data_IF_659458044864
#
_entry.id   IF_659458044864
#
_cell.length_a   1.000
_cell.length_b   1.000
_cell.length_c   1.000
_cell.angle_alpha   90.00
_cell.angle_beta   90.00
_cell.angle_gamma   90.00
#
_symmetry.space_group_name_H-M   'P 1'
#
loop_
_entity.id
_entity.type
_entity.pdbx_description
1 polymer ?
#
# COMPACT_ATOMS: atom_id res chain seq x y z
N UNK A 1 10.46 14.75 -4.32
CA UNK A 1 10.16 15.32 -5.54
C UNK A 1 11.05 16.73 -5.97
N UNK A 2 11.42 17.09 -7.28
CA UNK A 2 11.82 18.34 -7.23
C UNK A 2 11.36 18.46 -9.01
N UNK A 3 10.48 19.41 -9.18
CA UNK A 3 9.65 19.71 -10.13
C UNK A 3 10.11 20.97 -10.83
N UNK A 4 10.33 21.14 -12.15
CA UNK A 4 10.68 22.10 -12.68
C UNK A 4 9.36 23.14 -14.30
N UNK A 5 9.15 24.13 -13.25
CA UNK A 5 8.13 24.65 -14.64
C UNK A 5 9.03 25.36 -15.82
N UNK A 6 9.02 24.90 -16.72
CA UNK A 6 9.78 25.23 -17.98
C UNK A 6 9.45 26.60 -19.18
N UNK A 7 8.04 26.88 -18.56
CA UNK A 7 7.50 28.31 -19.15
C UNK A 7 8.19 29.36 -18.89
N UNK A 8 8.02 30.33 -19.64
CA UNK A 8 7.96 32.02 -19.03
C UNK A 8 6.85 32.58 -18.51
N UNK A 9 5.55 31.28 -17.80
CA UNK A 9 4.60 31.54 -17.12
C UNK A 9 4.64 31.38 -15.30
N UNK A 10 4.00 31.62 -14.80
CA UNK A 10 3.55 31.24 -13.54
C UNK A 10 2.28 29.96 -14.33
N UNK A 11 2.80 28.94 -13.53
CA UNK A 11 1.17 27.71 -13.42
C UNK A 11 0.73 27.16 -12.03
N UNK A 12 -0.52 27.36 -12.29
CA UNK A 12 -1.25 26.73 -10.83
C UNK A 12 -1.89 25.87 -11.49
N UNK A 13 -1.56 24.67 -10.81
CA UNK A 13 -2.41 23.26 -11.07
C UNK A 13 -2.85 22.50 -9.42
N UNK A 14 -3.40 21.80 -9.50
CA UNK A 14 -3.55 20.82 -8.61
C UNK A 14 -2.81 19.65 -8.70
N UNK A 15 -2.13 19.20 -8.05
CA UNK A 15 -1.32 18.14 -7.33
C UNK A 15 -1.94 16.75 -7.25
N UNK A 16 -2.01 15.67 -7.05
CA UNK A 16 -2.50 14.60 -6.88
C UNK A 16 -1.54 13.28 -6.48
N UNK A 17 -1.68 13.00 -5.34
CA UNK A 17 -0.65 11.45 -5.41
C UNK A 17 -1.69 10.20 -4.88
N UNK A 18 -2.08 9.86 -5.89
CA UNK A 18 -3.28 8.33 -5.53
C UNK A 18 -2.48 7.56 -4.94
N UNK A 19 -4.00 7.10 -3.98
CA UNK A 19 -2.95 5.76 -3.20
C UNK A 19 -2.94 4.82 -3.67
N UNK A 20 -2.27 3.34 -3.39
CA UNK A 20 -2.82 2.18 -3.96
C UNK A 20 -4.41 1.94 -3.50
N UNK A 21 -4.93 1.42 -4.09
CA UNK A 21 -6.25 0.60 -4.20
C UNK A 21 -6.43 -0.63 -2.62
N UNK A 22 -7.37 -0.25 -1.83
CA UNK A 22 -7.61 -0.96 -1.01
C UNK A 22 -8.86 -1.92 -1.39
N UNK A 23 -8.37 -3.69 -1.31
CA UNK A 23 -9.59 -4.39 -1.63
C UNK A 23 -10.65 -5.13 -0.83
N UNK A 24 -11.34 -4.67 -0.18
CA UNK A 24 -12.41 -5.07 0.92
C UNK A 24 -12.72 -6.63 0.32
N UNK A 25 -11.75 -7.54 0.95
CA UNK A 25 -11.90 -8.73 1.98
C UNK A 25 -11.59 -9.30 2.74
N UNK A 26 -12.90 -10.38 3.64
CA UNK A 26 -12.93 -11.17 4.49
C UNK A 26 -11.49 -11.73 4.93
N UNK A 27 -11.01 -12.38 3.73
CA UNK A 27 -9.80 -13.21 4.02
C UNK A 27 -8.39 -12.18 4.31
N UNK A 28 -8.30 -10.74 4.37
CA UNK A 28 -7.57 -10.55 4.02
C UNK A 28 -7.42 -9.44 5.23
N UNK A 29 -6.45 -9.02 5.31
CA UNK A 29 -6.35 -8.31 7.23
C UNK A 29 -4.94 -7.26 6.63
N UNK A 30 -4.81 -6.14 6.09
CA UNK A 30 -4.36 -4.87 5.69
C UNK A 30 -3.45 -4.57 6.60
N UNK A 31 -2.03 -4.28 6.86
CA UNK A 31 -1.37 -3.72 8.18
C UNK A 31 -1.42 -1.88 8.22
N UNK A 32 -2.56 -1.74 7.70
CA UNK A 32 -2.65 -0.12 8.20
C UNK A 32 -2.47 0.24 9.43
N UNK A 33 -1.69 1.67 9.27
CA UNK A 33 -1.33 2.44 10.72
C UNK A 33 -1.98 2.74 11.59
N UNK A 34 -3.47 3.41 10.73
CA UNK A 34 -4.56 4.18 11.64
C UNK A 34 -6.17 3.70 10.81
N UNK A 35 -6.83 2.47 11.23
CA UNK A 35 -7.90 2.32 11.18
C UNK A 35 -8.77 2.57 11.29
N UNK A 36 -9.15 4.14 11.59
CA UNK A 36 -9.98 4.74 12.28
C UNK A 36 -10.22 6.13 11.69
N UNK A 37 -9.37 6.38 11.13
CA UNK A 37 -9.18 8.01 10.46
C UNK A 37 -8.92 7.63 8.87
N UNK A 38 -9.58 8.33 8.12
CA UNK A 38 -9.71 8.57 6.41
C UNK A 38 -8.28 8.99 5.90
N UNK A 39 -7.27 9.68 6.79
CA UNK A 39 -5.97 9.72 7.03
C UNK A 39 -5.19 8.54 6.85
N UNK A 40 -6.03 7.30 6.83
CA UNK A 40 -4.69 6.18 7.56
C UNK A 40 -3.52 5.46 7.85
N UNK A 41 -2.88 6.52 6.76
CA UNK A 41 -1.85 6.52 6.17
C UNK A 41 -0.93 7.62 7.05
N UNK A 42 -1.32 8.87 7.56
CA UNK A 42 -0.73 9.83 8.23
C UNK A 42 0.35 10.57 7.30
N UNK A 43 -0.93 10.44 5.23
CA UNK A 43 -0.06 11.81 4.99
C UNK A 43 0.13 12.86 4.87
N UNK A 44 1.06 13.22 4.79
CA UNK A 44 1.96 14.52 4.88
C UNK A 44 2.60 15.51 3.88
N UNK A 45 2.23 16.44 3.58
CA UNK A 45 2.94 17.17 2.06
C UNK A 45 3.44 18.60 2.76
N UNK A 46 5.09 18.87 2.40
CA UNK A 46 5.62 20.06 1.79
C UNK A 46 5.94 20.37 1.00
N UNK A 47 5.94 22.01 0.59
CA UNK A 47 6.10 21.86 -0.90
C UNK A 47 7.38 23.39 -0.21
N UNK A 48 8.69 23.30 -0.64
CA UNK A 48 9.83 24.06 -0.59
C UNK A 48 9.85 24.44 1.09
N UNK A 49 9.53 23.14 1.90
CA UNK A 49 9.78 22.57 3.28
C UNK A 49 8.32 23.39 3.96
N UNK A 50 7.44 24.29 3.25
CA UNK A 50 6.34 25.07 4.03
C UNK A 50 5.09 23.70 3.86
N UNK A 51 4.58 23.11 4.83
CA UNK A 51 3.58 22.80 5.12
C UNK A 51 1.94 22.74 4.12
N UNK A 52 2.01 21.82 3.26
CA UNK A 52 0.58 21.95 2.29
C UNK A 52 -0.40 21.16 3.02
N UNK A 53 -1.94 21.67 3.39
CA UNK A 53 -2.67 20.91 3.59
C UNK A 53 -3.58 20.31 2.17
N UNK A 54 -2.90 18.92 2.50
CA UNK A 54 -3.90 17.99 1.10
C UNK A 54 -4.99 17.64 1.44
N UNK A 55 -5.56 18.13 0.37
CA UNK A 55 -7.52 17.39 0.49
C UNK A 55 -7.64 16.05 0.20
N UNK A 56 -8.57 15.42 0.76
CA UNK A 56 -8.47 13.65 0.52
C UNK A 56 -9.68 13.50 -0.20
N UNK A 57 -9.80 12.80 -1.25
CA UNK A 57 -11.12 12.47 -1.80
C UNK A 57 -11.09 10.81 -2.25
N UNK A 58 -11.87 10.54 -1.66
CA UNK A 58 -12.39 9.00 -1.57
C UNK A 58 -13.59 8.21 -2.07
N UNK A 59 -13.39 7.82 -2.93
CA UNK A 59 -14.42 6.85 -3.76
C UNK A 59 -14.28 4.91 -3.24
N UNK A 60 -15.68 4.85 -3.51
CA UNK A 60 -15.87 3.06 -2.90
C UNK A 60 -16.44 2.63 -4.71
N UNK A 61 -15.66 1.31 -5.06
CA UNK A 61 -16.28 1.05 -6.49
C UNK A 61 -16.78 -0.45 -6.11
N UNK A 62 -17.64 -1.17 -6.65
CA UNK A 62 -18.31 -2.97 -6.63
C UNK A 62 -17.86 -2.97 -8.01
N UNK A 63 -17.33 -4.16 -7.97
CA UNK A 63 -17.24 -4.64 -9.71
C UNK A 63 -17.23 -3.43 -10.93
N UNK A 64 -15.73 -2.48 -10.30
CA UNK A 64 -16.04 -0.94 -11.01
C UNK A 64 -16.75 -0.22 -11.24
N UNK A 65 -17.95 -0.51 -10.49
CA UNK A 65 -19.11 0.81 -10.35
C UNK A 65 -18.42 1.49 -9.23
N UNK A 66 -18.60 2.81 -9.11
CA UNK A 66 -19.02 3.64 -7.90
C UNK A 66 -20.31 3.76 -7.23
N UNK A 67 -19.76 2.95 -6.09
CA UNK A 67 -21.06 2.86 -5.11
C UNK A 67 -20.94 3.78 -3.71
N UNK A 68 -20.08 4.96 -4.10
CA UNK A 68 -20.16 5.75 -2.91
C UNK A 68 -20.98 6.52 -2.19
N UNK A 69 -22.52 7.03 -3.26
CA UNK A 69 -23.57 7.44 -2.60
C UNK A 69 -24.44 6.24 -2.33
N UNK A 70 -24.51 4.69 -2.61
CA UNK A 70 -25.25 4.20 -2.34
C UNK A 70 -24.19 4.31 -0.25
N UNK A 71 -23.18 3.97 -0.21
CA UNK A 71 -22.60 3.68 0.99
C UNK A 71 -23.15 5.08 1.93
N UNK A 72 -22.61 6.27 1.28
CA UNK A 72 -23.23 7.41 1.96
C UNK A 72 -24.76 7.69 2.37
N UNK A 73 -25.60 7.09 1.94
CA UNK A 73 -26.87 7.47 1.83
C UNK A 73 -27.18 6.06 2.99
N UNK A 74 -26.40 5.21 3.50
CA UNK A 74 -26.63 4.75 5.10
C UNK A 74 -25.41 4.38 5.67
N UNK A 75 -24.85 5.84 5.88
CA UNK A 75 -24.01 6.38 6.25
C UNK A 75 -22.99 5.13 7.38
N UNK A 76 -22.29 4.54 5.84
CA UNK A 76 -21.61 3.53 5.91
C UNK A 76 -20.34 4.07 5.57
N UNK A 77 -18.97 3.76 6.19
CA UNK A 77 -17.45 4.89 6.06
C UNK A 77 -16.96 3.86 5.35
N UNK A 78 -16.12 4.55 3.94
CA UNK A 78 -15.73 3.72 2.80
C UNK A 78 -14.39 3.06 2.95
N UNK A 79 -13.73 2.56 4.47
CA UNK A 79 -13.22 1.99 4.74
C UNK A 79 -13.62 0.62 5.19
N UNK A 80 -12.92 -0.73 4.06
CA UNK A 80 -13.85 -1.72 4.23
C UNK A 80 -13.17 -2.74 5.39
N UNK A 81 -11.79 -2.32 6.16
CA UNK A 81 -12.01 -3.07 7.19
C UNK A 81 -11.62 -2.28 8.43
N UNK A 82 -12.22 -1.58 8.34
CA UNK A 82 -12.90 -0.57 10.08
C UNK A 82 -14.08 -1.24 10.71
N UNK A 83 -13.73 -1.24 12.05
CA UNK A 83 -14.59 -1.64 12.63
C UNK A 83 -16.31 -0.64 12.46
N UNK A 84 -15.81 0.25 11.93
CA UNK A 84 -17.47 1.41 11.68
C UNK A 84 -17.89 0.69 10.76
N UNK A 85 -17.23 0.62 9.32
CA UNK A 85 -17.94 -0.17 8.72
C UNK A 85 -19.05 -1.15 8.85
N UNK A 86 -18.27 -2.34 9.32
CA UNK A 86 -19.05 -3.72 9.91
C UNK A 86 -20.26 -3.22 10.64
N UNK A 87 -20.08 -2.49 12.07
CA UNK A 87 -21.25 -1.49 12.83
C UNK A 87 -22.45 -0.75 11.79
N UNK A 88 -21.95 -0.67 10.83
CA UNK A 88 -22.74 0.51 10.06
C UNK A 88 -23.56 -0.71 8.98
N UNK A 89 -23.21 -1.88 8.90
CA UNK A 89 -23.65 -3.11 7.85
C UNK A 89 -24.49 -3.86 8.66
N UNK A 90 -24.55 -4.03 9.97
CA UNK A 90 -24.70 -5.04 11.09
C UNK A 90 -26.36 -4.19 11.52
N UNK A 91 -26.36 -2.52 10.59
CA UNK A 91 -27.84 -1.34 11.39
C UNK A 91 -28.09 -1.47 9.58
N UNK A 92 -27.99 -1.97 8.60
CA UNK A 92 -28.88 -2.00 7.54
C UNK A 92 -30.65 -2.21 7.58
N UNK A 93 -31.29 -1.46 6.99
CA UNK A 93 -32.36 -2.41 6.85
C UNK A 93 -32.21 -3.64 5.76
N UNK A 94 -32.86 -4.22 6.31
CA UNK A 94 -33.00 -6.38 5.42
C UNK A 94 -32.67 -5.36 4.09
N UNK A 95 -33.81 -5.22 3.14
CA UNK A 95 -33.96 -5.23 1.86
C UNK A 95 -33.01 -4.58 1.41
N UNK A 96 -32.14 -3.04 1.95
CA UNK A 96 -30.85 -3.02 1.60
C UNK A 96 -29.98 -3.60 1.68
N UNK A 97 -29.67 -4.31 2.81
CA UNK A 97 -28.72 -5.09 2.82
C UNK A 97 -28.63 -6.59 1.70
N UNK A 98 -30.15 -7.15 1.52
CA UNK A 98 -30.11 -8.00 0.42
C UNK A 98 -29.98 -6.75 -1.19
N UNK A 99 -30.33 -6.24 -1.29
CA UNK A 99 -29.79 -5.30 -2.50
C UNK A 99 -28.22 -5.53 -3.09
N UNK A 100 -27.74 -5.04 -2.09
CA UNK A 100 -26.11 -5.02 -1.55
C UNK A 100 -25.79 -6.09 -1.86
N UNK A 101 -25.77 -7.45 -1.37
CA UNK A 101 -25.26 -8.70 -1.50
C UNK A 101 -25.63 -9.07 -3.04
N UNK A 102 -27.16 -8.66 -3.35
CA UNK A 102 -27.47 -9.05 -4.85
C UNK A 102 -26.16 -8.60 -6.09
N UNK A 103 -26.37 -7.31 -5.91
CA UNK A 103 -25.18 -6.69 -6.46
C UNK A 103 -23.95 -6.44 -6.24
N UNK A 104 -23.28 -7.34 -4.85
CA UNK A 104 -21.82 -7.44 -4.67
C UNK A 104 -21.12 -6.63 -4.03
N UNK A 105 -21.74 -5.50 -3.36
CA UNK A 105 -21.23 -4.67 -2.73
C UNK A 105 -20.96 -5.50 -1.26
N UNK A 106 -21.42 -6.01 -1.37
CA UNK A 106 -21.19 -6.94 0.47
C UNK A 106 -21.58 -8.39 0.47
N UNK A 107 -20.79 -9.05 0.94
CA UNK A 107 -21.11 -10.41 1.22
C UNK A 107 -21.41 -11.13 2.68
N UNK A 108 -22.29 -12.20 2.60
CA UNK A 108 -22.50 -13.02 3.89
C UNK A 108 -21.29 -13.90 4.65
N UNK A 109 -21.12 -13.49 5.55
CA UNK A 109 -20.01 -14.14 5.99
C UNK A 109 -20.89 -14.71 7.51
N UNK A 110 -20.83 -15.81 7.44
CA UNK A 110 -21.65 -17.05 8.02
C UNK A 110 -20.82 -17.42 8.98
N UNK A 111 -20.75 -17.71 10.17
CA UNK A 111 -19.79 -18.07 11.12
C UNK A 111 -20.88 -18.76 12.67
N UNK A 112 -20.02 -19.92 12.70
CA UNK A 112 -20.79 -19.99 14.67
C UNK A 112 -20.37 -19.99 15.57
N UNK A 113 -19.92 -18.92 16.42
CA UNK A 113 -18.76 -18.27 17.53
C UNK A 113 -19.90 -18.49 18.36
N UNK A 114 -20.12 -20.30 18.96
CA UNK A 114 -20.64 -20.44 19.66
C UNK A 114 -21.74 -20.66 20.41
N UNK A 115 -22.59 -19.75 20.49
CA UNK A 115 -24.04 -19.47 19.80
C UNK A 115 -24.99 -19.84 19.33
N UNK A 116 -24.96 -20.20 18.39
CA UNK A 116 -25.04 -20.63 16.93
C UNK A 116 -24.83 -19.98 15.69
N UNK A 117 -25.34 -20.48 14.54
CA UNK A 117 -24.84 -19.98 13.39
C UNK A 117 -25.32 -18.05 13.36
N UNK A 118 -24.38 -17.50 13.01
CA UNK A 118 -24.66 -15.88 12.77
C UNK A 118 -24.34 -15.51 11.15
N UNK A 119 -25.11 -14.75 10.64
CA UNK A 119 -24.87 -14.25 9.74
C UNK A 119 -24.11 -12.42 9.81
N UNK A 120 -22.99 -12.19 9.47
CA UNK A 120 -22.78 -10.78 9.41
C UNK A 120 -22.33 -10.35 7.69
N UNK A 121 -22.70 -9.47 7.68
CA UNK A 121 -22.14 -8.47 6.18
C UNK A 121 -21.12 -8.02 6.36
N UNK A 122 -19.99 -8.22 5.53
CA UNK A 122 -18.41 -7.91 5.16
C UNK A 122 -18.25 -7.04 4.25
N UNK A 123 -17.29 -5.66 4.34
CA UNK A 123 -17.65 -5.00 3.03
C UNK A 123 -16.63 -5.87 1.84
N UNK A 124 -17.39 -5.98 0.74
CA UNK A 124 -16.79 -5.73 -0.61
C UNK A 124 -16.52 -5.53 -1.73
N UNK A 125 -15.90 -3.97 -1.55
CA UNK A 125 -15.77 -2.71 -2.58
C UNK A 125 -14.58 -2.42 -2.38
N UNK A 126 -13.99 -1.90 -2.96
CA UNK A 126 -12.29 -1.47 -3.08
C UNK A 126 -12.76 0.12 -3.28
N UNK A 127 -12.03 0.59 -1.96
CA UNK A 127 -11.64 2.08 -1.61
C UNK A 127 -10.75 2.19 -2.94
N UNK A 128 -10.87 3.71 -3.27
CA UNK A 128 -9.57 4.41 -3.67
C UNK A 128 -9.30 6.00 -3.24
N UNK A 129 -8.34 5.99 -2.56
CA UNK A 129 -8.15 6.99 -2.18
C UNK A 129 -7.10 7.73 -2.95
N UNK A 130 -7.27 9.53 -3.01
CA UNK A 130 -6.09 10.25 -3.42
C UNK A 130 -6.27 11.76 -2.55
N UNK A 131 -4.82 11.79 -2.22
CA UNK A 131 -4.72 12.84 -2.02
C UNK A 131 -4.24 14.21 -2.84
N UNK A 132 -4.62 15.39 -2.73
CA UNK A 132 -4.66 16.25 -3.77
C UNK A 132 -4.41 17.90 -3.29
N UNK A 133 -3.61 19.03 -3.83
CA UNK A 133 -3.57 19.86 -3.10
C UNK A 133 -3.12 21.12 -4.63
N UNK A 134 -3.48 22.07 -4.34
CA UNK A 134 -2.69 23.31 -5.24
C UNK A 134 -1.60 23.36 -5.29
N UNK A 135 -0.74 23.85 -5.89
CA UNK A 135 0.77 24.29 -5.82
C UNK A 135 0.93 25.33 -7.46
N UNK A 136 1.58 26.79 -6.65
CA UNK A 136 1.79 27.65 -8.23
C UNK A 136 3.51 26.65 -7.92
N UNK A 137 3.81 26.24 -9.21
CA UNK A 137 5.06 26.65 -9.97
C UNK A 137 5.81 27.82 -10.86
N UNK A 138 6.28 28.86 -9.98
CA UNK A 138 6.53 29.85 -10.84
C UNK A 138 7.90 29.38 -12.18
N UNK A 139 7.45 30.67 -13.24
CA UNK A 139 8.75 30.69 -14.44
C UNK A 139 9.85 30.54 -14.37
N UNK A 140 10.66 28.89 -14.92
CA UNK A 140 11.36 28.54 -14.75
C UNK A 140 12.38 28.10 -13.95
N UNK A 141 11.58 28.88 -12.91
CA UNK A 141 11.84 27.87 -11.14
C UNK A 141 11.30 26.24 -10.76
N UNK A 142 12.59 25.79 -9.75
CA UNK A 142 12.36 24.11 -9.33
C UNK A 142 10.90 24.25 -8.17
N UNK A 143 10.25 23.35 -7.69
CA UNK A 143 9.81 23.33 -6.56
C UNK A 143 10.06 22.28 -6.17
N UNK A 144 10.12 22.28 -4.78
CA UNK A 144 10.69 20.79 -3.91
C UNK A 144 9.48 20.61 -3.14
N UNK A 145 8.85 19.18 -3.33
CA UNK A 145 7.68 18.76 -2.83
C UNK A 145 8.27 17.66 -2.28
N UNK A 146 8.18 17.44 -0.86
CA UNK A 146 8.24 16.25 0.16
C UNK A 146 7.08 15.14 0.40
N UNK A 147 6.95 14.01 0.29
CA UNK A 147 5.96 13.33 1.35
C UNK A 147 6.52 12.87 2.63
N UNK A 148 5.46 12.66 3.42
CA UNK A 148 5.36 11.71 4.79
C UNK A 148 4.51 11.10 4.76
N UNK A 149 4.59 9.22 5.13
CA UNK A 149 3.64 8.99 5.38
C UNK A 149 4.29 7.54 5.83
N UNK A 150 3.27 6.77 6.46
CA UNK A 150 3.42 5.23 7.02
C UNK A 150 2.88 4.37 6.17
N UNK A 151 3.56 3.89 5.20
CA UNK A 151 2.48 2.73 4.10
C UNK A 151 1.95 1.75 5.29
N UNK A 152 1.26 0.62 4.50
CA UNK A 152 1.12 -0.66 4.68
C UNK A 152 1.67 -1.01 3.82
N UNK A 153 2.43 -2.49 4.76
CA UNK A 153 3.27 -3.21 5.01
C UNK A 153 2.60 -4.24 4.55
N UNK A 154 2.85 -5.39 3.62
CA UNK A 154 2.33 -6.90 3.76
C UNK A 154 3.43 -7.80 4.48
N UNK A 155 3.13 -8.99 5.17
CA UNK A 155 3.94 -9.64 5.27
C UNK A 155 3.94 -10.78 5.50
N UNK A 156 4.53 -12.01 5.77
CA UNK A 156 3.88 -13.20 6.54
C UNK A 156 4.71 -13.98 7.84
N UNK A 157 3.98 -14.69 8.55
CA UNK A 157 5.40 -15.40 9.43
C UNK A 157 6.03 -16.12 9.42
N UNK A 158 6.21 -16.51 7.93
CA UNK A 158 7.39 -17.53 7.71
C UNK A 158 7.74 -17.59 6.14
N UNK A 159 9.15 -17.95 5.75
CA UNK A 159 8.83 -17.69 4.17
C UNK A 159 8.71 -18.62 3.54
N UNK A 160 8.04 -18.32 1.85
CA UNK A 160 7.57 -20.14 1.67
C UNK A 160 8.25 -20.55 0.86
N UNK A 161 9.58 -19.98 0.46
CA UNK A 161 10.03 -20.26 -1.23
C UNK A 161 11.22 -20.74 -0.81
N UNK A 162 11.67 -21.54 0.85
CA UNK A 162 13.04 -22.44 1.22
C UNK A 162 12.61 -23.17 2.33
N UNK A 163 12.17 -24.55 2.49
CA UNK A 163 12.19 -25.53 3.15
C UNK A 163 13.05 -26.71 2.51
N UNK A 164 13.01 -28.05 3.53
CA UNK A 164 13.94 -28.96 3.29
C UNK A 164 15.54 -28.57 2.57
N UNK A 165 16.27 -27.99 3.40
CA UNK A 165 17.21 -27.22 2.91
C UNK A 165 17.25 -27.02 1.22
N UNK A 166 16.46 -26.47 0.45
CA UNK A 166 16.59 -26.42 -0.80
C UNK A 166 15.52 -25.35 -1.19
N UNK A 167 15.75 -24.28 -2.38
CA UNK A 167 14.87 -23.10 -2.50
C UNK A 167 13.36 -24.07 -3.45
N UNK A 168 12.48 -23.57 -3.28
CA UNK A 168 11.79 -24.47 -3.82
C UNK A 168 10.05 -23.87 -3.70
N UNK A 169 9.16 -24.45 -4.08
CA UNK A 169 7.62 -23.48 -3.87
C UNK A 169 7.33 -21.95 -4.53
N UNK A 170 7.24 -21.11 -4.10
CA UNK A 170 6.97 -19.81 -4.42
C UNK A 170 8.25 -19.06 -4.99
N UNK A 171 9.56 -19.43 -4.76
CA UNK A 171 10.56 -19.22 -5.04
C UNK A 171 10.96 -18.46 -6.29
N UNK A 172 10.64 -18.80 -7.27
CA UNK A 172 11.26 -18.93 -8.90
C UNK A 172 10.16 -17.31 -9.06
N UNK A 173 8.83 -17.88 -8.27
CA UNK A 173 7.94 -16.25 -8.52
C UNK A 173 8.34 -15.18 -7.27
N UNK A 174 9.41 -15.49 -5.92
CA UNK A 174 9.96 -14.43 -5.60
C UNK A 174 11.18 -13.94 -6.20
N UNK A 175 12.06 -14.81 -6.48
CA UNK A 175 13.10 -14.40 -6.89
C UNK A 175 13.00 -13.31 -8.08
N UNK A 176 12.15 -13.56 -9.00
CA UNK A 176 11.83 -12.39 -10.41
C UNK A 176 11.31 -11.33 -9.56
N UNK A 177 10.23 -11.11 -8.61
CA UNK A 177 9.55 -10.07 -7.92
C UNK A 177 10.11 -9.28 -7.62
N UNK A 178 11.18 -9.49 -6.47
CA UNK A 178 12.19 -9.10 -5.20
C UNK A 178 13.36 -9.09 -5.64
N UNK A 179 13.81 -9.50 -6.81
CA UNK A 179 14.81 -9.55 -7.53
C UNK A 179 15.87 -9.85 -6.41
N UNK A 180 15.69 -11.07 -5.78
CA UNK A 180 16.88 -12.11 -4.77
C UNK A 180 18.05 -12.45 -5.95
N UNK A 181 19.16 -11.73 -5.24
CA UNK A 181 20.51 -12.07 -5.87
C UNK A 181 21.34 -13.55 -5.03
N UNK A 182 22.41 -13.73 -5.04
CA UNK A 182 23.37 -14.59 -4.28
C UNK A 182 23.44 -14.65 -3.60
N UNK A 183 23.46 -12.97 -2.99
CA UNK A 183 24.05 -12.60 -1.92
C UNK A 183 22.87 -12.90 -0.81
N UNK A 184 21.13 -12.55 -1.23
CA UNK A 184 20.33 -12.64 -0.43
C UNK A 184 20.23 -14.46 -0.32
N UNK A 185 20.00 -15.08 -1.10
CA UNK A 185 20.11 -16.47 -1.25
C UNK A 185 21.43 -16.89 -0.47
N UNK A 186 22.15 -17.00 -0.30
CA UNK A 186 22.78 -17.71 0.50
C UNK A 186 23.06 -17.00 1.74
N UNK A 187 22.43 -16.04 2.05
CA UNK A 187 22.22 -15.50 3.60
C UNK A 187 20.83 -16.26 4.09
N UNK A 188 19.70 -16.70 3.33
CA UNK A 188 18.85 -18.00 3.52
C UNK A 188 19.35 -19.39 3.67
N UNK A 189 20.71 -19.62 3.35
CA UNK A 189 21.01 -20.86 3.33
C UNK A 189 22.18 -20.84 4.22
N UNK A 190 22.53 -19.97 4.83
CA UNK A 190 23.43 -19.76 6.02
C UNK A 190 22.83 -19.67 7.22
N UNK A 191 21.39 -19.03 7.13
CA UNK A 191 20.02 -18.90 8.37
C UNK A 191 19.48 -20.17 8.96
N UNK A 192 19.54 -21.01 7.68
CA UNK A 192 19.20 -22.58 7.66
C UNK A 192 19.92 -23.37 8.23
N UNK A 193 21.35 -23.42 7.86
CA UNK A 193 22.09 -23.71 8.65
C UNK A 193 22.77 -23.82 9.99
N UNK A 194 22.47 -22.45 10.28
CA UNK A 194 22.25 -22.50 11.55
C UNK A 194 20.95 -22.86 12.77
N UNK A 195 20.15 -23.72 12.33
CA UNK A 195 18.70 -23.88 13.09
C UNK A 195 18.97 -25.51 12.67
N UNK A 196 18.68 -26.19 13.98
CA UNK A 196 18.63 -28.02 14.19
C UNK A 196 17.79 -28.40 13.30
N UNK A 197 16.86 -27.81 12.51
CA UNK A 197 15.16 -28.38 12.17
C UNK A 197 16.16 -27.93 10.37
N UNK A 198 17.12 -26.82 10.34
CA UNK A 198 17.33 -26.48 8.92
C UNK A 198 16.44 -25.89 8.14
N UNK A 199 15.56 -25.02 9.19
CA UNK A 199 14.26 -23.84 8.85
C UNK A 199 15.30 -22.61 8.94
N UNK A 200 15.41 -21.28 8.02
CA UNK A 200 15.26 -20.39 8.40
C UNK A 200 14.60 -19.19 8.67
N UNK A 201 14.72 -19.01 10.17
CA UNK A 201 13.77 -18.30 11.13
C UNK A 201 13.80 -16.67 10.35
N UNK A 202 12.83 -16.70 9.74
CA UNK A 202 12.16 -15.38 9.53
C UNK A 202 11.39 -14.45 9.01
N UNK A 203 10.50 -14.20 9.16
CA UNK A 203 9.29 -13.27 9.27
C UNK A 203 9.86 -11.99 7.67
N UNK A 204 8.77 -12.07 6.93
CA UNK A 204 8.75 -11.22 5.93
C UNK A 204 7.89 -10.37 5.60
N UNK A 205 8.09 -8.82 5.27
CA UNK A 205 7.82 -7.63 5.18
C UNK A 205 8.51 -7.60 3.40
N UNK A 206 7.15 -6.74 3.00
CA UNK A 206 6.79 -6.62 1.34
C UNK A 206 6.18 -5.02 1.17
N UNK A 207 7.10 -4.16 0.82
CA UNK A 207 6.93 -3.09 0.30
C UNK A 207 6.78 -2.71 -1.87
N UNK A 208 5.60 -1.87 -1.46
CA UNK A 208 6.26 -1.41 -3.22
C UNK A 208 5.85 -0.32 -3.01
N UNK A 209 5.96 0.12 -4.35
CA UNK A 209 6.73 1.41 -4.79
C UNK A 209 6.30 2.03 -6.43
N UNK A 210 5.54 2.46 -6.53
CA UNK A 210 4.87 3.07 -8.25
C UNK A 210 6.04 3.94 -8.79
N UNK A 211 6.47 3.62 -9.84
CA UNK A 211 7.73 4.84 -10.34
C UNK A 211 7.38 4.86 -11.92
N UNK A 212 6.09 3.77 -12.63
CA UNK A 212 5.66 4.22 -13.92
C UNK A 212 4.54 5.33 -14.29
N UNK A 213 4.25 5.64 -13.09
CA UNK A 213 3.23 6.65 -13.39
C UNK A 213 4.39 8.61 -13.54
N UNK A 214 5.34 8.53 -13.18
CA UNK A 214 6.22 9.29 -13.25
C UNK A 214 5.89 9.81 -14.71
N UNK A 215 6.21 8.99 -15.78
CA UNK A 215 6.06 9.04 -17.31
C UNK A 215 4.84 9.84 -17.55
N UNK A 216 4.02 10.17 -16.69
CA UNK A 216 2.44 11.56 -16.75
C UNK A 216 3.03 12.87 -16.82
N UNK A 217 4.58 12.70 -16.04
CA UNK A 217 5.09 14.51 -16.33
C UNK A 217 5.69 14.87 -17.70
N UNK A 218 5.69 16.16 -17.78
CA UNK A 218 6.10 16.63 -19.18
C UNK A 218 7.02 16.59 -19.94
N UNK A 219 7.96 15.86 -19.58
CA UNK A 219 9.15 15.46 -19.89
C UNK A 219 9.67 13.64 -20.56
N UNK A 220 8.26 12.86 -20.09
CA UNK A 220 8.00 11.55 -20.30
C UNK A 220 9.15 10.64 -19.34
N UNK A 221 9.22 11.49 -18.44
CA UNK A 221 11.04 10.80 -17.53
C UNK A 221 10.80 11.31 -16.33
N UNK A 222 11.19 11.05 -15.30
CA UNK A 222 11.49 11.37 -13.70
C UNK A 222 12.71 11.98 -13.80
N UNK A 223 13.67 11.66 -14.48
CA UNK A 223 15.11 12.46 -14.76
C UNK A 223 15.98 11.51 -13.46
N UNK A 224 16.21 12.09 -12.57
CA UNK A 224 17.59 11.84 -12.00
C UNK A 224 16.56 10.89 -10.85
N UNK A 225 16.50 10.06 -10.31
CA UNK A 225 16.21 8.85 -9.23
C UNK A 225 17.04 8.87 -8.36
N UNK A 226 16.71 8.59 -7.38
CA UNK A 226 17.18 8.00 -6.12
C UNK A 226 16.44 7.23 -4.80
N UNK A 227 17.05 5.89 -5.07
CA UNK A 227 16.00 5.59 -4.11
C UNK A 227 17.09 5.16 -2.38
N UNK A 228 16.58 5.21 -1.43
CA UNK A 228 16.94 4.63 -0.44
C UNK A 228 16.51 4.04 0.91
N UNK A 229 16.87 2.72 1.38
CA UNK A 229 16.46 1.41 1.55
C UNK A 229 17.16 1.18 2.59
N UNK A 230 16.36 1.61 3.94
CA UNK A 230 16.65 0.46 5.31
C UNK A 230 16.41 -0.27 6.24
N UNK A 231 16.90 -1.38 5.95
CA UNK A 231 16.47 -2.38 6.79
C UNK A 231 16.15 -2.39 8.08
N UNK A 232 16.75 -1.68 9.04
CA UNK A 232 16.33 -1.07 10.15
C UNK A 232 17.44 -2.07 11.12
N UNK A 233 17.47 -3.23 10.92
CA UNK A 233 18.54 -3.71 11.73
C UNK A 233 19.74 -4.61 11.10
N UNK A 234 21.09 -4.18 11.21
CA UNK A 234 22.26 -4.94 10.74
C UNK A 234 22.12 -6.77 10.34
N UNK A 235 21.48 -7.16 11.28
CA UNK A 235 20.53 -8.52 10.57
C UNK A 235 19.81 -8.77 9.93
N UNK A 236 19.45 -8.32 9.45
CA UNK A 236 17.86 -8.29 8.61
C UNK A 236 18.10 -8.38 6.94
N UNK A 237 17.38 -8.80 6.19
CA UNK A 237 17.78 -9.50 5.06
C UNK A 237 16.88 -7.96 4.17
N UNK A 238 17.33 -8.11 2.89
CA UNK A 238 16.85 -7.06 2.00
C UNK A 238 17.20 -7.15 0.54
N UNK A 239 15.99 -6.87 -0.22
CA UNK A 239 16.64 -7.73 -2.16
C UNK A 239 15.05 -6.75 -2.67
N UNK A 240 15.15 -6.14 -3.76
CA UNK A 240 14.92 -5.40 -4.06
C UNK A 240 15.35 -4.81 -5.43
N UNK A 241 14.46 -4.79 -6.60
CA UNK A 241 14.72 -4.46 -8.11
C UNK A 241 15.49 -3.13 -7.85
N UNK A 242 16.30 -2.93 -9.06
CA UNK A 242 17.85 -2.11 -9.20
C UNK A 242 18.78 -2.17 -9.02
N UNK A 243 19.01 -0.93 -10.67
CA UNK A 243 20.48 -1.13 -10.69
C UNK A 243 21.32 -0.54 -10.32
N UNK A 244 22.98 -0.97 -10.21
CA UNK A 244 23.25 -0.31 -9.43
C UNK A 244 23.46 0.00 -7.71
N UNK A 245 22.79 -0.99 -7.06
CA UNK A 245 22.52 -1.01 -5.82
C UNK A 245 23.71 -0.90 -5.06
N UNK A 246 23.54 -0.25 -4.25
CA UNK A 246 25.31 -0.58 -3.17
C UNK A 246 24.33 -0.19 -1.85
N UNK A 247 25.63 -1.02 -0.89
CA UNK A 247 25.47 -0.69 0.55
C UNK A 247 26.29 0.78 1.03
N UNK A 248 25.52 1.72 1.53
CA UNK A 248 26.25 3.10 2.06
C UNK A 248 26.07 3.15 3.53
N UNK A 249 25.90 2.37 4.26
CA UNK A 249 26.03 2.05 5.41
C UNK A 249 25.26 0.61 6.68
N UNK A 250 25.51 0.27 7.04
CA UNK A 250 25.28 -1.17 8.09
C UNK A 250 24.01 -1.48 7.84
N UNK A 251 22.83 -0.85 7.72
CA UNK A 251 21.72 -1.31 7.09
C UNK A 251 20.96 -0.17 6.18
N UNK A 252 21.56 0.59 6.02
CA UNK A 252 21.23 1.59 4.16
C UNK A 252 21.75 0.94 2.66
N UNK A 253 20.84 1.02 1.43
CA UNK A 253 21.07 0.65 0.59
C UNK A 253 20.66 1.60 -0.67
N UNK A 254 21.20 1.95 -1.18
CA UNK A 254 21.46 2.77 -2.77
C UNK A 254 21.27 2.83 -3.80
N UNK A 255 20.33 3.08 -4.51
CA UNK A 255 20.86 3.32 -5.64
C UNK A 255 20.12 4.62 -6.36
#
# INVERSE_FOLDING_TARGET
>A
YVFRNNTDKEVDAIVAFPMPDIEGDPNEMPAIPDGQSDNFLGFEVTIDGVAAMPQLEQKAFALGIDISADLESQNVPFYPFGDAARAALAKLPQAVADDWVDRGLIIEDTADDGSGMKTVYVPFWQLRSTYWWRSTFPANKAVRVAHRYKPSVGGTSSISFFYDGQFQGQYAAYKTRYCMDGTFENAIRKAAKGNPDGTPRYFENRIAYVLTTGGNWATGSIGKFKLTVDKGDPKNLVSFCGENVRKVGPTRFEM
#
